data_IF_822412222389
#
_entry.id   IF_822412222389
#
_cell.length_a   1.000
_cell.length_b   1.000
_cell.length_c   1.000
_cell.angle_alpha   90.00
_cell.angle_beta   90.00
_cell.angle_gamma   90.00
#
_symmetry.space_group_name_H-M   'P 1'
#
loop_
_entity.id
_entity.type
_entity.pdbx_description
1 polymer ?
#
# COMPACT_ATOMS: atom_id res chain seq x y z
N UNK A 1 -0.17 13.80 -10.94
CA UNK A 1 0.92 13.12 -11.84
C UNK A 1 1.14 13.01 -13.18
N UNK A 2 2.49 13.28 -13.25
CA UNK A 2 3.10 13.50 -14.70
C UNK A 2 3.38 12.35 -15.17
N UNK A 3 3.00 12.21 -16.69
CA UNK A 3 3.26 11.32 -17.49
C UNK A 3 4.47 10.82 -18.41
N UNK A 4 5.68 11.61 -18.08
CA UNK A 4 7.15 11.78 -19.06
C UNK A 4 7.81 10.98 -18.21
N UNK A 5 8.47 9.67 -18.34
CA UNK A 5 9.40 8.88 -17.83
C UNK A 5 9.62 7.64 -17.88
N UNK A 6 10.76 6.98 -18.19
CA UNK A 6 11.20 5.72 -18.37
C UNK A 6 10.25 5.24 -17.04
N UNK A 7 9.62 3.97 -16.66
CA UNK A 7 8.93 3.24 -16.02
C UNK A 7 9.79 2.76 -14.67
N UNK A 8 10.11 3.27 -13.67
CA UNK A 8 10.96 3.06 -12.53
C UNK A 8 10.51 1.27 -12.14
N UNK A 9 11.23 0.43 -12.27
CA UNK A 9 10.85 -0.65 -11.68
C UNK A 9 11.83 -0.98 -9.85
N UNK A 10 11.46 -1.86 -9.45
CA UNK A 10 11.94 -2.13 -8.04
C UNK A 10 11.60 -1.18 -6.52
N UNK A 11 12.32 -1.42 -5.57
CA UNK A 11 11.54 -1.05 -4.19
C UNK A 11 12.42 0.82 -3.94
N UNK A 12 12.34 1.74 -5.02
CA UNK A 12 12.92 2.92 -4.28
C UNK A 12 12.27 3.34 -3.39
N UNK A 13 10.60 3.19 -2.68
CA UNK A 13 10.14 3.80 -2.32
C UNK A 13 9.46 3.08 -1.11
N UNK A 14 10.23 1.94 -0.99
CA UNK A 14 9.97 0.77 -0.27
C UNK A 14 10.03 1.14 1.22
N UNK A 15 10.57 2.35 2.13
CA UNK A 15 10.33 2.75 3.43
C UNK A 15 9.28 3.99 3.66
N UNK A 16 9.22 4.43 2.85
CA UNK A 16 7.56 5.44 2.51
C UNK A 16 6.70 4.31 2.50
N UNK A 17 6.64 3.68 1.58
CA UNK A 17 5.34 2.33 1.84
C UNK A 17 5.68 1.64 3.04
N UNK A 18 6.27 1.42 3.86
CA UNK A 18 6.38 0.49 4.56
C UNK A 18 6.09 1.59 6.31
N UNK A 19 6.14 2.96 5.97
CA UNK A 19 5.95 3.95 6.60
C UNK A 19 4.36 4.37 6.79
N UNK A 20 3.94 4.11 5.16
CA UNK A 20 2.45 4.86 5.03
C UNK A 20 1.57 3.47 5.37
N UNK A 21 1.86 2.11 5.56
CA UNK A 21 1.55 1.31 6.20
C UNK A 21 0.98 1.41 7.54
N UNK A 22 2.39 1.98 8.32
CA UNK A 22 2.32 1.90 9.87
C UNK A 22 1.57 3.52 9.98
N UNK A 23 1.25 3.99 8.83
CA UNK A 23 0.54 5.40 9.57
C UNK A 23 -1.08 4.88 9.57
N UNK A 24 -1.51 4.55 8.44
CA UNK A 24 -2.41 4.31 8.40
C UNK A 24 -3.35 2.75 9.40
N UNK A 25 -2.50 1.82 9.81
CA UNK A 25 -2.80 1.45 10.99
C UNK A 25 -2.34 2.23 12.52
N UNK A 26 -2.32 3.46 12.62
CA UNK A 26 -1.97 3.97 13.80
C UNK A 26 -3.31 5.02 14.01
N UNK A 27 -3.43 5.36 12.58
CA UNK A 27 -4.71 6.34 12.26
C UNK A 27 -6.04 5.65 12.48
N UNK A 28 -6.12 4.28 12.28
CA UNK A 28 -7.41 3.65 11.25
C UNK A 28 -7.92 3.22 12.73
N UNK A 29 -6.40 2.22 13.40
CA UNK A 29 -6.75 1.23 14.43
C UNK A 29 -6.64 -0.31 13.58
N UNK A 30 -6.49 -1.34 14.07
CA UNK A 30 -6.21 -3.24 13.59
C UNK A 30 -8.30 -3.11 13.41
N UNK A 31 -9.02 -2.96 14.57
CA UNK A 31 -10.51 -2.70 13.85
C UNK A 31 -11.38 -2.27 12.70
N UNK A 32 -10.77 -1.25 12.47
CA UNK A 32 -11.14 -0.27 11.15
C UNK A 32 -10.58 -0.81 10.18
N UNK A 33 -9.06 -1.17 10.18
CA UNK A 33 -8.65 -1.57 9.05
C UNK A 33 -8.93 -3.06 8.56
N UNK A 34 -9.50 -4.03 9.77
CA UNK A 34 -10.61 -5.16 9.43
C UNK A 34 -12.07 -5.21 8.97
N UNK A 35 -12.36 -4.12 8.96
CA UNK A 35 -13.71 -3.27 8.29
C UNK A 35 -13.08 -3.50 6.62
N UNK A 36 -11.79 -3.30 6.05
CA UNK A 36 -11.56 -3.38 4.47
C UNK A 36 -11.58 -4.58 4.03
N UNK A 37 -11.65 -5.59 5.21
CA UNK A 37 -11.34 -7.05 4.40
C UNK A 37 -11.62 -7.25 3.18
N UNK A 38 -12.46 -7.14 2.33
CA UNK A 38 -13.09 -7.45 1.02
C UNK A 38 -12.19 -6.36 0.33
N UNK A 39 -12.08 -6.46 -0.94
CA UNK A 39 -11.43 -5.36 -1.98
C UNK A 39 -12.82 -4.67 -2.65
N UNK A 40 -12.80 -3.78 -3.42
CA UNK A 40 -13.70 -3.27 -4.37
C UNK A 40 -13.72 -4.65 -5.53
N UNK A 41 -15.18 -4.76 -5.57
CA UNK A 41 -15.28 -6.00 -6.46
C UNK A 41 -15.40 -5.73 -8.19
N UNK A 42 -14.46 -6.10 -8.57
CA UNK A 42 -14.66 -5.81 -10.43
C UNK A 42 -15.93 -5.60 -11.00
N UNK A 43 -16.91 -5.79 -10.94
CA UNK A 43 -18.15 -6.54 -11.17
C UNK A 43 -18.87 -4.52 -10.79
N UNK A 44 -18.45 -4.26 -9.94
CA UNK A 44 -19.10 -2.92 -9.12
C UNK A 44 -18.16 -1.60 -9.93
N UNK A 45 -17.12 -1.99 -10.36
CA UNK A 45 -16.43 -0.85 -11.39
C UNK A 45 -15.92 -1.43 -12.20
N UNK A 46 -16.49 -2.37 -13.17
CA UNK A 46 -16.44 -2.62 -14.16
C UNK A 46 -16.92 -1.18 -15.51
N UNK A 47 -16.10 -1.00 -16.60
CA UNK A 47 -16.94 0.02 -17.39
C UNK A 47 -16.46 -0.28 -18.49
N UNK A 48 -17.20 -0.46 -19.75
CA UNK A 48 -17.01 -0.50 -20.95
C UNK A 48 -17.15 0.82 -21.73
N UNK A 49 -17.11 0.11 -23.16
CA UNK A 49 -16.76 1.58 -24.39
C UNK A 49 -18.65 1.80 -24.44
N UNK A 50 -19.00 0.66 -24.09
CA UNK A 50 -20.40 1.18 -24.55
C UNK A 50 -21.59 1.89 -23.74
N UNK A 51 -20.76 1.63 -22.31
CA UNK A 51 -21.54 2.63 -21.33
C UNK A 51 -21.33 3.88 -21.66
N UNK A 52 -22.34 4.84 -21.04
CA UNK A 52 -22.01 6.39 -21.29
C UNK A 52 -21.09 6.86 -20.08
N UNK A 53 -20.57 7.71 -20.67
CA UNK A 53 -19.47 8.38 -20.22
C UNK A 53 -19.11 8.81 -18.51
N UNK A 54 -20.23 9.62 -18.66
CA UNK A 54 -20.21 10.49 -17.15
C UNK A 54 -20.80 9.76 -16.30
N UNK A 55 -22.26 8.95 -16.72
CA UNK A 55 -22.84 8.19 -15.69
C UNK A 55 -21.74 7.03 -15.44
N UNK A 56 -21.12 6.53 -16.32
CA UNK A 56 -20.02 4.92 -15.99
C UNK A 56 -19.32 5.52 -14.98
N UNK A 57 -18.46 6.73 -15.29
CA UNK A 57 -17.68 7.40 -14.53
C UNK A 57 -18.19 7.69 -12.56
N UNK A 58 -19.48 8.63 -13.05
CA UNK A 58 -20.15 8.39 -11.45
C UNK A 58 -20.68 7.15 -11.17
N UNK A 59 -20.84 6.29 -11.47
CA UNK A 59 -20.90 5.04 -11.11
C UNK A 59 -19.98 4.61 -10.18
N UNK A 60 -18.81 4.41 -10.77
CA UNK A 60 -17.32 3.79 -10.27
C UNK A 60 -17.05 4.46 -8.98
N UNK A 61 -17.37 6.12 -9.29
CA UNK A 61 -16.51 7.26 -8.29
C UNK A 61 -17.71 6.94 -6.90
N UNK A 62 -18.82 6.68 -7.14
CA UNK A 62 -20.25 6.24 -5.74
C UNK A 62 -19.61 4.85 -5.31
N UNK A 63 -19.42 3.64 -6.41
CA UNK A 63 -18.79 2.65 -5.37
C UNK A 63 -17.66 2.64 -4.85
N UNK A 64 -16.48 3.21 -5.46
CA UNK A 64 -15.35 3.85 -4.42
C UNK A 64 -15.57 4.94 -2.88
N UNK A 65 -16.73 5.86 -3.10
CA UNK A 65 -16.84 6.67 -1.91
C UNK A 65 -17.73 5.54 -0.72
N UNK A 66 -18.48 4.52 -1.36
CA UNK A 66 -19.40 3.46 -0.59
C UNK A 66 -18.21 2.51 -0.32
N UNK A 67 -17.34 2.17 -0.96
CA UNK A 67 -16.11 1.25 -0.25
C UNK A 67 -15.40 1.54 0.82
N UNK A 68 -14.95 3.04 0.44
CA UNK A 68 -14.18 4.12 1.44
C UNK A 68 -15.30 4.32 2.94
N UNK A 69 -16.23 4.08 2.80
CA UNK A 69 -16.88 4.52 3.90
C UNK A 69 -17.46 5.86 4.04
N UNK A 70 -17.49 6.95 3.40
CA UNK A 70 -17.11 8.20 3.02
C UNK A 70 -18.69 8.69 3.75
N UNK A 71 -19.10 8.99 4.57
CA UNK A 71 -20.74 9.41 3.90
C UNK A 71 -21.23 10.96 4.23
N UNK A 72 -22.06 10.81 2.83
CA UNK A 72 -21.74 12.59 2.50
C UNK A 72 -20.78 12.97 2.09
N UNK A 73 -20.01 12.33 1.29
CA UNK A 73 -19.23 12.19 -0.01
C UNK A 73 -19.88 12.13 -1.52
N UNK A 74 -20.17 13.58 -2.16
CA UNK A 74 -20.78 13.13 -3.07
C UNK A 74 -19.72 14.33 -3.93
N UNK A 75 -19.35 12.90 -5.06
CA UNK A 75 -18.08 13.31 -5.76
C UNK A 75 -18.97 13.47 -7.16
N UNK A 76 -18.38 14.89 -7.75
CA UNK A 76 -18.57 15.28 -9.30
C UNK A 76 -17.34 15.14 -9.66
N UNK A 77 -17.41 14.31 -10.83
CA UNK A 77 -16.55 13.81 -12.13
C UNK A 77 -16.78 14.84 -12.82
N UNK A 78 -15.52 15.65 -13.80
CA UNK A 78 -15.48 15.77 -14.65
C UNK A 78 -14.09 15.68 -16.08
N UNK A 79 -13.67 15.99 -17.34
CA UNK A 79 -13.13 15.35 -18.10
C UNK A 79 -12.76 17.02 -18.34
N UNK A 80 -11.31 17.10 -18.35
CA UNK A 80 -10.60 18.24 -18.79
C UNK A 80 -9.40 18.17 -19.81
N UNK A 81 -8.79 18.48 -20.56
CA UNK A 81 -7.52 18.65 -20.98
C UNK A 81 -6.39 19.28 -20.21
N UNK A 82 -5.38 18.46 -19.39
CA UNK A 82 -4.47 18.73 -18.60
C UNK A 82 -3.12 17.66 -18.61
N UNK A 83 -2.58 18.50 -18.13
CA UNK A 83 -1.05 17.33 -18.13
C UNK A 83 -1.18 16.13 -16.79
N UNK A 84 -1.92 16.26 -16.21
CA UNK A 84 -2.20 15.08 -14.86
C UNK A 84 -3.02 14.31 -15.11
N UNK A 85 -3.33 13.01 -14.89
CA UNK A 85 -4.24 12.18 -14.92
C UNK A 85 -5.74 12.35 -14.40
N UNK A 86 -5.31 12.84 -13.22
CA UNK A 86 -6.77 13.51 -12.43
C UNK A 86 -6.55 14.44 -11.30
N UNK A 87 -7.28 15.41 -10.80
CA UNK A 87 -7.33 15.92 -9.98
C UNK A 87 -8.53 16.16 -8.69
N UNK A 88 -8.55 16.22 -7.35
CA UNK A 88 -9.44 16.36 -6.85
C UNK A 88 -9.05 17.58 -6.22
N UNK A 89 -10.20 18.67 -6.08
CA UNK A 89 -10.37 19.88 -4.95
C UNK A 89 -10.80 19.40 -3.68
N UNK A 90 -10.03 19.30 -2.88
CA UNK A 90 -10.31 19.02 -1.35
C UNK A 90 -10.83 20.52 -0.47
N UNK A 91 -12.04 20.46 -0.87
CA UNK A 91 -12.79 21.43 0.28
C UNK A 91 -13.08 21.19 1.51
N UNK A 92 -13.50 21.68 2.00
CA UNK A 92 -14.72 21.39 4.00
C UNK A 92 -15.42 21.07 3.22
N UNK A 93 -16.77 19.97 3.35
CA UNK A 93 -18.04 19.93 2.77
C UNK A 93 -18.36 18.45 2.57
N UNK A 94 -19.44 18.25 1.60
CA UNK A 94 -20.13 16.82 1.11
C UNK A 94 -19.61 16.89 -0.50
N UNK A 95 -18.84 18.00 -1.00
CA UNK A 95 -19.22 17.90 -2.35
C UNK A 95 -17.55 18.22 -2.82
N UNK A 96 -17.16 17.26 -3.70
CA UNK A 96 -16.15 17.10 -4.28
C UNK A 96 -15.51 16.97 -5.46
N UNK A 97 -14.81 17.85 -6.42
CA UNK A 97 -14.75 17.81 -7.46
C UNK A 97 -14.13 17.15 -8.03
N UNK A 98 -14.03 16.09 -9.05
CA UNK A 98 -12.74 15.13 -9.52
C UNK A 98 -12.42 15.37 -11.22
N UNK A 99 -11.36 16.52 -11.59
CA UNK A 99 -10.84 16.81 -12.86
C UNK A 99 -10.26 15.33 -13.49
N UNK A 100 -10.84 14.52 -14.50
CA UNK A 100 -9.92 13.47 -15.05
C UNK A 100 -9.68 13.95 -16.44
N UNK A 101 -8.53 13.92 -16.76
CA UNK A 101 -8.29 14.06 -18.12
C UNK A 101 -8.93 13.42 -19.22
N UNK A 102 -8.95 14.34 -20.50
CA UNK A 102 -9.87 13.66 -22.05
C UNK A 102 -9.63 12.58 -22.47
N UNK A 103 -8.31 12.14 -21.89
CA UNK A 103 -7.98 10.72 -22.49
C UNK A 103 -8.46 9.62 -22.00
N UNK A 104 -8.88 9.75 -20.91
CA UNK A 104 -9.88 8.87 -20.56
C UNK A 104 -11.23 8.32 -21.07
N UNK A 105 -11.91 9.69 -21.66
CA UNK A 105 -12.49 9.36 -22.78
C UNK A 105 -12.78 8.46 -23.84
N UNK A 106 -11.62 8.50 -24.15
CA UNK A 106 -10.75 6.42 -25.10
C UNK A 106 -10.40 5.67 -24.44
N UNK A 107 -9.73 5.89 -22.86
CA UNK A 107 -9.06 4.76 -22.03
C UNK A 107 -10.04 4.53 -20.49
N UNK A 108 -11.61 3.97 -21.09
CA UNK A 108 -12.04 3.85 -20.19
C UNK A 108 -11.67 3.06 -18.78
N UNK A 109 -11.38 2.24 -19.13
CA UNK A 109 -10.84 1.15 -18.15
C UNK A 109 -9.71 1.32 -17.29
N UNK A 110 -9.02 2.64 -17.55
CA UNK A 110 -8.35 2.81 -16.34
C UNK A 110 -8.67 4.24 -15.22
N UNK A 111 -10.20 4.43 -15.58
CA UNK A 111 -11.23 5.38 -14.90
C UNK A 111 -11.43 5.14 -13.50
N UNK A 112 -11.29 3.67 -13.04
CA UNK A 112 -11.53 3.03 -12.26
C UNK A 112 -9.82 3.38 -10.94
N UNK A 113 -8.88 3.04 -12.23
CA UNK A 113 -7.34 3.42 -10.94
C UNK A 113 -7.14 4.73 -10.73
N UNK A 114 -7.77 5.60 -12.14
CA UNK A 114 -7.48 7.23 -11.58
C UNK A 114 -8.46 7.91 -9.95
N UNK A 115 -9.76 7.19 -10.23
CA UNK A 115 -10.90 7.50 -9.34
C UNK A 115 -10.09 7.06 -7.77
N UNK A 116 -9.90 5.81 -8.25
CA UNK A 116 -9.77 4.93 -6.56
C UNK A 116 -8.07 5.78 -6.21
N UNK A 117 -7.58 6.67 -6.59
CA UNK A 117 -6.46 7.51 -6.65
C UNK A 117 -7.35 8.50 -6.06
N UNK A 118 -7.65 9.28 -6.43
CA UNK A 118 -8.53 10.43 -5.77
C UNK A 118 -8.94 10.72 -4.66
N UNK A 119 -10.36 9.48 -5.07
CA UNK A 119 -11.05 9.20 -3.89
C UNK A 119 -10.26 9.16 -2.57
N UNK A 120 -9.11 8.79 -2.53
CA UNK A 120 -8.06 7.86 -1.55
C UNK A 120 -7.54 9.82 -0.99
N UNK A 121 -7.12 10.75 -1.83
CA UNK A 121 -6.97 11.81 -1.23
C UNK A 121 -8.07 12.42 -0.52
N UNK A 122 -9.21 12.45 -0.74
CA UNK A 122 -10.33 12.56 -0.05
C UNK A 122 -10.44 12.12 1.18
N UNK A 123 -10.90 10.60 1.16
CA UNK A 123 -10.40 9.75 2.86
C UNK A 123 -9.38 10.55 3.38
N UNK A 124 -8.20 10.63 2.86
CA UNK A 124 -7.06 10.72 3.86
C UNK A 124 -7.07 12.40 4.28
N UNK A 125 -7.45 13.06 3.29
CA UNK A 125 -7.79 14.41 3.80
C UNK A 125 -8.80 14.33 5.31
N UNK A 126 -10.21 13.24 4.70
CA UNK A 126 -11.22 13.75 6.01
C UNK A 126 -10.70 12.49 7.32
N UNK A 127 -9.31 11.80 7.30
CA UNK A 127 -9.08 11.08 8.01
C UNK A 127 -7.83 12.50 8.99
N UNK A 128 -7.36 13.47 8.58
CA UNK A 128 -6.10 13.82 8.53
C UNK A 128 -5.10 13.90 8.82
N UNK A 129 -5.07 12.77 7.62
CA UNK A 129 -3.62 11.96 7.42
C UNK A 129 -2.68 12.51 6.13
N UNK A 130 -1.64 12.50 6.56
CA UNK A 130 -0.79 13.32 5.64
C UNK A 130 0.71 13.32 5.75
N UNK A 131 1.30 12.83 4.89
CA UNK A 131 3.23 13.31 4.99
C UNK A 131 3.37 14.71 4.88
N UNK A 132 4.08 15.91 5.61
CA UNK A 132 4.87 16.56 4.96
C UNK A 132 5.08 17.30 3.78
N UNK A 133 5.75 16.38 3.02
CA UNK A 133 6.29 16.45 1.61
C UNK A 133 5.26 15.66 0.50
N UNK A 134 4.64 16.57 -0.29
CA UNK A 134 3.63 16.35 -1.35
C UNK A 134 3.86 14.79 -2.21
N UNK A 135 5.50 14.49 -2.80
CA UNK A 135 5.69 13.09 -3.30
C UNK A 135 5.27 11.95 -2.56
N UNK A 136 5.72 12.30 -0.82
CA UNK A 136 5.89 11.12 0.05
C UNK A 136 4.46 10.99 0.09
N UNK A 137 3.23 12.02 0.48
CA UNK A 137 1.96 12.12 0.53
C UNK A 137 1.29 11.57 -0.68
N UNK A 138 1.40 11.96 -2.19
CA UNK A 138 1.49 10.82 -3.12
C UNK A 138 1.51 9.43 -3.03
N UNK A 139 2.60 9.19 -2.58
CA UNK A 139 3.01 7.46 -1.90
C UNK A 139 1.92 6.70 -1.53
N UNK A 140 1.72 7.75 0.12
CA UNK A 140 0.90 7.03 1.20
C UNK A 140 -0.90 7.18 0.57
N UNK A 141 -1.00 8.36 -0.79
CA UNK A 141 -1.86 8.13 -1.34
C UNK A 141 -2.53 6.25 -1.93
N UNK A 142 -1.45 6.30 -2.64
CA UNK A 142 -1.54 4.87 -3.73
C UNK A 142 -1.20 3.79 -2.62
N UNK A 143 -0.65 3.83 -1.41
CA UNK A 143 -0.34 2.89 -0.53
C UNK A 143 -1.93 2.30 0.31
N UNK A 144 -2.23 3.61 0.51
CA UNK A 144 -3.36 3.73 1.23
C UNK A 144 -4.64 2.93 0.09
N UNK A 145 -4.78 3.79 -0.78
CA UNK A 145 -5.93 3.38 -1.88
C UNK A 145 -5.47 1.37 -2.23
N UNK A 146 -4.16 1.22 -2.28
CA UNK A 146 -4.31 -0.03 -2.49
C UNK A 146 -4.40 -0.90 -1.50
N UNK A 147 -3.76 -0.71 -0.11
CA UNK A 147 -3.93 -1.88 1.08
C UNK A 147 -5.01 -1.93 1.48
N UNK A 148 -6.29 -0.57 1.48
CA UNK A 148 -7.79 -0.60 1.53
C UNK A 148 -8.45 -1.11 0.46
N UNK A 149 -7.67 -1.54 -0.73
CA UNK A 149 -9.04 -2.80 -1.10
C UNK A 149 -9.24 -2.30 -2.63
N UNK A 150 -8.61 -0.73 -3.37
CA UNK A 150 -8.82 -0.75 -4.51
C UNK A 150 -7.59 -1.09 -5.43
N UNK A 151 -6.65 -1.28 -4.55
CA UNK A 151 -5.39 -1.68 -5.29
C UNK A 151 -5.17 -2.68 -6.40
N UNK A 152 -5.71 -3.25 -7.18
CA UNK A 152 -5.78 -4.08 -7.91
C UNK A 152 -6.16 -2.99 -9.35
N UNK A 153 -7.08 -2.01 -8.99
CA UNK A 153 -7.40 -1.52 -10.24
C UNK A 153 -5.98 -0.45 -10.60
N UNK A 154 -4.86 -0.23 -9.54
CA UNK A 154 -3.89 0.30 -9.60
C UNK A 154 -3.38 -0.22 -10.01
N UNK A 155 -2.96 -1.23 -9.56
CA UNK A 155 -1.49 -2.11 -10.77
C UNK A 155 -1.97 -2.78 -11.81
N UNK A 156 -3.53 -2.67 -12.21
CA UNK A 156 -3.97 -3.32 -13.04
C UNK A 156 -3.93 -2.29 -14.41
N UNK A 157 -4.31 -1.14 -14.27
CA UNK A 157 -4.16 -0.39 -15.05
C UNK A 157 -2.71 0.00 -15.71
N UNK A 158 -1.52 -0.40 -14.87
CA UNK A 158 -0.33 0.00 -15.10
C UNK A 158 0.02 -1.24 -16.69
N UNK A 159 0.38 0.09 -17.53
CA UNK A 159 1.07 -0.58 -18.64
C UNK A 159 2.21 0.23 -19.29
N UNK A 160 3.02 -0.59 -19.44
CA UNK A 160 4.29 -0.24 -20.64
C UNK A 160 4.22 -1.22 -21.61
N UNK A 161 3.92 -0.25 -22.91
CA UNK A 161 4.17 -0.61 -24.78
C UNK A 161 4.98 0.29 -25.10
N UNK A 162 5.98 -0.32 -26.04
CA UNK A 162 6.88 0.24 -26.80
C UNK A 162 6.57 1.77 -27.36
N UNK A 163 5.19 2.10 -27.69
CA UNK A 163 5.05 3.79 -28.41
C UNK A 163 4.23 4.38 -26.78
N UNK A 164 4.24 4.31 -25.64
CA UNK A 164 3.43 4.51 -24.59
C UNK A 164 3.77 4.07 -22.96
N UNK A 165 4.22 4.97 -22.17
CA UNK A 165 3.96 4.36 -20.93
C UNK A 165 2.81 4.84 -20.30
N UNK A 166 1.92 4.65 -19.88
CA UNK A 166 0.73 4.91 -19.08
C UNK A 166 0.75 4.86 -17.42
N UNK A 167 1.35 5.78 -16.74
CA UNK A 167 1.82 5.46 -15.20
C UNK A 167 0.62 6.01 -14.59
N UNK A 168 -0.10 5.26 -13.33
CA UNK A 168 -0.92 5.76 -12.86
C UNK A 168 -0.46 5.44 -11.88
N UNK A 169 -0.36 6.93 -10.49
CA UNK A 169 0.53 6.63 -9.08
C UNK A 169 1.66 7.00 -9.24
N UNK A 170 2.55 7.22 -8.10
CA UNK A 170 3.75 7.32 -8.08
C UNK A 170 4.45 5.89 -7.43
N UNK A 171 3.87 4.92 -6.80
CA UNK A 171 4.45 3.79 -6.52
C UNK A 171 5.01 3.28 -8.08
N UNK A 172 6.11 2.31 -7.61
CA UNK A 172 6.46 1.47 -8.98
C UNK A 172 5.47 -0.09 -8.92
N UNK A 173 5.34 -0.84 -9.98
CA UNK A 173 4.75 -1.88 -10.04
C UNK A 173 5.11 -2.49 -8.87
N UNK A 174 6.23 -3.33 -8.43
CA UNK A 174 6.85 -4.02 -7.73
C UNK A 174 5.71 -3.38 -6.80
N UNK A 175 6.51 -2.14 -6.01
CA UNK A 175 5.74 -1.75 -4.87
C UNK A 175 4.61 -1.62 -4.69
N UNK A 176 3.52 -1.70 -5.39
CA UNK A 176 2.21 -2.08 -5.60
C UNK A 176 1.97 -3.50 -5.20
N UNK A 177 2.23 -3.96 -6.34
CA UNK A 177 2.28 -5.79 -5.82
C UNK A 177 2.76 -6.08 -4.51
N UNK A 178 4.03 -5.16 -3.81
CA UNK A 178 4.22 -5.31 -2.64
C UNK A 178 3.33 -5.22 -1.53
N UNK A 179 2.70 -3.65 -1.57
CA UNK A 179 1.16 -3.36 -0.84
C UNK A 179 0.29 -4.10 -1.14
N UNK A 180 -0.12 -4.80 -2.17
CA UNK A 180 -1.46 -5.80 -2.43
C UNK A 180 -1.05 -6.77 -1.63
N UNK A 181 0.28 -7.56 -1.79
CA UNK A 181 0.58 -8.59 -1.37
C UNK A 181 0.16 -8.81 -0.28
N UNK A 182 0.94 -7.13 0.95
CA UNK A 182 0.33 -7.38 2.16
C UNK A 182 -0.74 -7.26 2.65
N UNK A 183 -1.71 -6.77 1.39
CA UNK A 183 -2.94 -7.03 2.25
C UNK A 183 -4.03 -8.13 2.21
N UNK A 184 -3.01 -8.95 1.00
CA UNK A 184 -3.69 -10.49 0.89
C UNK A 184 -3.22 -11.23 1.70
N UNK A 185 -2.31 -11.23 2.70
CA UNK A 185 -1.49 -12.19 3.72
C UNK A 185 -1.96 -11.72 4.70
N UNK A 186 -2.80 -10.53 4.96
CA UNK A 186 -3.86 -10.38 6.23
C UNK A 186 -5.15 -10.82 5.81
N UNK A 187 -5.37 -10.37 4.87
CA UNK A 187 -6.97 -10.99 4.33
C UNK A 187 -7.76 -12.75 3.58
N UNK A 188 -6.66 -13.35 3.45
CA UNK A 188 -6.42 -13.87 2.64
C UNK A 188 -6.99 -14.08 1.36
N UNK A 189 -7.25 -13.02 0.47
CA UNK A 189 -7.51 -12.34 -0.36
C UNK A 189 -6.79 -12.74 -1.19
N UNK A 190 -7.32 -12.99 -2.66
CA UNK A 190 -6.47 -13.45 -3.84
C UNK A 190 -6.60 -12.23 -5.25
N UNK A 191 -6.11 -11.36 -5.28
CA UNK A 191 -6.34 -10.20 -6.33
C UNK A 191 -5.90 -10.58 -7.76
N UNK A 192 -5.24 -11.76 -7.78
CA UNK A 192 -4.39 -12.36 -9.21
C UNK A 192 -5.81 -12.54 -10.13
N UNK A 193 -6.52 -13.22 -9.71
CA UNK A 193 -7.47 -13.41 -10.42
C UNK A 193 -8.65 -12.87 -11.30
N UNK A 194 -7.92 -11.10 -11.29
CA UNK A 194 -8.59 -9.75 -11.58
C UNK A 194 -7.78 -8.95 -12.52
N UNK A 195 -6.55 -9.51 -12.88
CA UNK A 195 -5.57 -9.05 -13.15
C UNK A 195 -5.80 -9.12 -14.78
N UNK A 196 -5.83 -8.00 -15.76
CA UNK A 196 -6.13 -8.68 -17.12
C UNK A 196 -4.66 -8.54 -17.79
N UNK A 197 -3.86 -7.83 -17.04
CA UNK A 197 -1.98 -7.49 -17.48
C UNK A 197 -1.47 -8.48 -16.76
N UNK A 198 -0.54 -8.91 -17.83
CA UNK A 198 0.68 -9.90 -17.65
C UNK A 198 1.63 -8.68 -16.48
N UNK A 199 1.88 -7.36 -16.99
CA UNK A 199 2.87 -7.35 -15.82
C UNK A 199 2.57 -7.05 -14.34
N UNK A 200 1.25 -6.78 -14.24
CA UNK A 200 0.01 -6.38 -13.11
C UNK A 200 0.75 -7.54 -11.90
N UNK A 201 0.63 -9.24 -12.90
CA UNK A 201 0.57 -10.51 -11.96
C UNK A 201 1.86 -10.45 -11.83
N UNK A 202 3.03 -10.00 -12.89
CA UNK A 202 4.25 -10.27 -12.75
C UNK A 202 4.76 -9.57 -11.65
N UNK A 203 4.24 -8.61 -11.12
CA UNK A 203 4.67 -7.29 -10.23
C UNK A 203 4.05 -7.89 -9.03
N UNK A 204 2.78 -8.18 -8.63
CA UNK A 204 2.11 -8.84 -7.98
C UNK A 204 3.25 -10.28 -7.18
N UNK A 205 3.87 -10.97 -8.20
CA UNK A 205 4.40 -12.14 -7.69
C UNK A 205 5.44 -11.69 -6.84
N UNK A 206 6.33 -11.04 -7.41
CA UNK A 206 7.31 -10.17 -6.97
C UNK A 206 7.21 -9.43 -5.94
N UNK A 207 6.08 -8.71 -5.34
CA UNK A 207 5.72 -8.14 -4.35
C UNK A 207 5.34 -8.76 -2.81
N UNK A 208 4.69 -10.49 -4.07
CA UNK A 208 4.32 -11.20 -2.67
C UNK A 208 6.43 -11.49 -1.94
N UNK A 209 6.68 -12.12 -3.07
CA UNK A 209 8.47 -12.85 -2.52
C UNK A 209 8.77 -11.60 -1.59
N UNK A 210 8.64 -10.03 -1.47
CA UNK A 210 9.14 -9.15 -1.06
C UNK A 210 8.36 -9.29 0.28
N UNK A 211 7.24 -9.45 0.22
CA UNK A 211 5.98 -8.77 1.48
C UNK A 211 5.83 -10.53 2.65
N UNK A 212 6.83 -11.81 1.72
CA UNK A 212 6.96 -12.82 2.70
C UNK A 212 8.28 -12.66 3.24
N UNK A 213 9.43 -11.95 2.38
CA UNK A 213 10.52 -11.74 3.20
C UNK A 213 10.46 -10.86 4.34
N UNK A 214 9.07 -10.46 5.00
CA UNK A 214 9.04 -9.26 5.77
C UNK A 214 9.34 -10.42 7.24
N UNK A 215 8.65 -11.26 6.88
CA UNK A 215 8.60 -11.87 7.81
C UNK A 215 9.34 -13.48 8.04
N UNK A 216 10.14 -13.59 7.13
CA UNK A 216 11.56 -14.33 7.25
C UNK A 216 12.68 -13.67 7.42
N UNK A 217 12.47 -12.53 8.03
CA UNK A 217 13.96 -11.77 8.67
C UNK A 217 14.18 -11.90 10.24
N UNK A 218 15.45 -12.23 10.91
CA UNK A 218 15.96 -12.61 12.31
C UNK A 218 15.09 -10.87 13.06
N UNK A 219 14.18 -11.19 14.41
CA UNK A 219 14.32 -12.33 15.26
C UNK A 219 13.04 -13.38 14.78
N UNK A 220 12.43 -13.29 14.01
CA UNK A 220 11.17 -14.29 13.41
C UNK A 220 11.71 -15.48 13.20
N UNK A 221 10.85 -16.56 13.83
CA UNK A 221 11.06 -18.16 13.57
C UNK A 221 11.99 -18.70 12.62
N UNK A 222 10.77 -17.88 11.11
CA UNK A 222 10.57 -18.13 9.65
C UNK A 222 12.33 -18.01 9.29
N UNK A 223 13.11 -17.61 10.10
CA UNK A 223 14.51 -16.61 9.52
C UNK A 223 15.41 -17.85 9.15
N UNK A 224 15.70 -17.76 7.83
CA UNK A 224 16.64 -18.92 7.23
C UNK A 224 17.86 -18.68 8.11
N UNK A 225 19.02 -20.48 8.04
CA UNK A 225 20.16 -20.16 8.22
C UNK A 225 21.30 -19.39 8.46
N UNK A 226 21.19 -18.59 6.69
CA UNK A 226 22.18 -17.53 6.43
C UNK A 226 21.65 -15.99 8.13
N UNK A 227 20.21 -16.11 7.60
CA UNK A 227 19.93 -14.70 8.10
C UNK A 227 19.97 -15.00 9.82
N UNK A 228 19.92 -16.25 10.71
CA UNK A 228 20.27 -17.08 11.94
C UNK A 228 21.55 -16.67 12.23
N UNK A 229 22.51 -17.15 11.30
CA UNK A 229 24.44 -16.99 11.90
C UNK A 229 24.22 -15.33 11.78
N UNK A 230 23.88 -14.36 10.93
CA UNK A 230 24.41 -12.89 10.89
C UNK A 230 24.03 -13.04 12.27
N UNK A 231 22.08 -12.50 12.49
CA UNK A 231 22.15 -12.64 13.66
C UNK A 231 22.77 -12.84 15.22
N UNK A 232 23.12 -13.83 15.08
CA UNK A 232 23.92 -14.65 16.24
C UNK A 232 25.23 -14.01 16.13
N UNK A 233 25.73 -13.42 15.21
CA UNK A 233 27.40 -12.95 15.10
C UNK A 233 27.04 -11.43 15.74
N UNK A 234 26.06 -10.48 14.90
CA UNK A 234 25.65 -8.94 15.42
C UNK A 234 24.84 -8.83 17.19
N UNK A 235 24.62 -10.37 17.54
CA UNK A 235 24.20 -9.98 18.86
C UNK A 235 25.42 -10.29 19.58
N UNK A 236 26.58 -10.61 18.86
CA UNK A 236 28.19 -10.38 19.79
C UNK A 236 28.40 -9.26 19.75
N UNK A 237 28.21 -8.81 18.88
CA UNK A 237 28.82 -7.20 19.06
C UNK A 237 27.77 -6.36 19.34
N UNK A 238 26.48 -6.65 20.13
CA UNK A 238 25.54 -5.27 20.50
C UNK A 238 26.60 -4.96 22.13
N UNK A 239 25.99 -3.52 22.32
CA UNK A 239 24.40 -3.25 21.62
C UNK A 239 25.27 -1.95 20.18
N UNK A 240 23.99 -1.77 19.70
CA UNK A 240 23.89 -0.74 18.69
C UNK A 240 23.18 -1.31 17.34
N UNK A 241 23.02 -0.38 16.12
CA UNK A 241 22.76 -0.61 15.12
C UNK A 241 23.49 -1.46 14.25
N UNK A 242 23.00 -2.01 13.09
CA UNK A 242 23.61 -3.24 12.78
C UNK A 242 23.69 -3.14 11.24
N UNK A 243 24.03 -2.63 10.22
CA UNK A 243 24.09 -2.09 8.98
C UNK A 243 23.11 -3.01 8.08
N UNK A 244 22.33 -2.66 7.73
CA UNK A 244 21.67 -3.09 6.19
C UNK A 244 21.22 -4.65 7.15
N UNK A 245 20.62 -4.61 8.47
CA UNK A 245 19.04 -4.89 9.26
C UNK A 245 18.23 -4.43 9.35
N UNK A 246 16.94 -4.84 9.64
CA UNK A 246 15.98 -4.45 10.37
C UNK A 246 16.01 -4.56 11.44
N UNK A 247 16.91 -4.75 12.70
CA UNK A 247 16.78 -4.78 14.02
C UNK A 247 17.91 -4.38 14.55
N UNK A 248 17.74 -3.85 16.10
CA UNK A 248 18.45 -3.39 16.77
C UNK A 248 18.35 -3.70 18.14
N UNK A 249 19.98 -4.09 18.66
CA UNK A 249 20.01 -4.52 19.41
C UNK A 249 20.11 -3.39 21.07
N UNK A 250 19.51 -3.14 22.20
CA UNK A 250 19.54 -2.04 23.03
C UNK A 250 19.99 -2.96 24.66
N UNK A 251 20.63 -2.79 25.42
CA UNK A 251 20.75 -2.53 27.02
C UNK A 251 19.31 -2.81 27.10
N UNK A 252 19.24 -3.56 28.47
CA UNK A 252 18.17 -3.87 29.10
C UNK A 252 18.24 -4.56 31.01
N UNK A 253 19.44 -3.54 31.26
CA UNK A 253 20.14 -3.63 32.81
C UNK A 253 21.74 -4.49 32.33
N UNK A 254 21.88 -4.95 33.70
CA UNK A 254 23.46 -5.45 33.67
C UNK A 254 23.34 -6.71 32.57
N UNK A 255 24.40 -7.06 32.30
CA UNK A 255 24.30 -8.22 31.05
C UNK A 255 22.74 -8.56 30.14
N UNK A 256 22.05 -7.93 29.73
CA UNK A 256 20.59 -8.50 29.30
C UNK A 256 20.69 -7.11 28.38
N UNK A 257 20.02 -7.94 26.98
CA UNK A 257 19.76 -7.36 25.78
C UNK A 257 18.30 -6.91 25.56
N UNK A 258 17.63 -6.36 24.78
CA UNK A 258 16.59 -6.27 24.23
C UNK A 258 16.98 -6.10 22.44
N UNK A 259 16.28 -6.85 21.81
CA UNK A 259 15.63 -6.66 20.52
C UNK A 259 14.70 -5.89 19.71
N UNK A 260 14.74 -5.17 18.94
CA UNK A 260 13.97 -4.12 18.35
C UNK A 260 13.79 -4.21 16.87
N UNK A 261 12.76 -4.44 16.25
CA UNK A 261 12.55 -4.84 14.83
C UNK A 261 11.08 -4.72 14.63
N UNK A 262 10.64 -4.43 12.87
CA UNK A 262 9.67 -3.96 12.07
C UNK A 262 8.85 -5.36 12.62
N UNK A 263 7.08 -5.00 12.93
CA UNK A 263 6.57 -5.83 12.82
C UNK A 263 6.00 -6.48 11.42
N UNK A 264 6.18 -7.44 10.99
CA UNK A 264 5.72 -8.15 9.17
C UNK A 264 4.76 -7.60 8.82
N UNK A 265 3.84 -7.32 9.22
CA UNK A 265 2.72 -6.86 8.67
C UNK A 265 2.43 -5.35 8.83
N UNK A 266 2.72 -4.38 10.09
CA UNK A 266 2.74 -3.01 9.84
C UNK A 266 3.74 -2.08 10.00
N UNK A 267 4.70 -2.99 10.22
CA UNK A 267 6.11 -2.22 10.52
C UNK A 267 6.13 -1.02 11.70
N UNK A 268 5.29 -1.79 12.72
CA UNK A 268 5.25 -0.87 14.30
C UNK A 268 6.52 -1.90 14.68
N UNK A 269 7.73 -1.17 15.03
CA UNK A 269 8.59 -1.38 15.76
C UNK A 269 8.04 -2.56 17.01
N UNK A 270 8.73 -3.08 16.70
CA UNK A 270 8.48 -4.40 18.38
C UNK A 270 9.61 -4.36 19.46
N UNK A 271 9.56 -4.26 20.80
CA UNK A 271 10.61 -4.54 21.51
C UNK A 271 11.02 -5.86 22.65
N UNK A 272 11.69 -6.86 22.33
CA UNK A 272 11.43 -8.10 22.67
C UNK A 272 12.99 -8.57 23.40
N UNK A 273 12.67 -9.14 24.94
CA UNK A 273 13.63 -9.49 25.29
C UNK A 273 14.32 -10.55 24.74
N UNK A 274 16.40 -10.75 24.76
CA UNK A 274 16.99 -11.79 23.82
C UNK A 274 17.11 -12.94 24.68
N UNK A 275 16.74 -13.99 24.77
CA UNK A 275 16.19 -15.07 25.68
C UNK A 275 15.93 -16.36 25.10
N UNK A 276 16.17 -15.92 24.01
CA UNK A 276 15.58 -17.23 23.24
C UNK A 276 14.29 -17.43 22.31
N UNK A 277 13.36 -18.70 22.54
CA UNK A 277 11.94 -18.43 22.45
C UNK A 277 11.49 -17.48 22.87
N UNK A 278 10.94 -16.79 22.34
CA UNK A 278 9.40 -15.64 22.47
C UNK A 278 8.20 -15.30 21.52
N UNK A 279 7.34 -15.05 22.35
CA UNK A 279 6.26 -14.88 21.51
C UNK A 279 5.64 -13.42 21.80
N UNK A 280 5.77 -12.49 20.94
CA UNK A 280 5.43 -11.27 20.69
C UNK A 280 3.93 -10.77 20.12
N UNK A 281 3.54 -10.09 20.21
CA UNK A 281 2.06 -9.87 20.03
C UNK A 281 2.05 -8.22 19.56
N UNK A 282 1.97 -8.18 18.38
CA UNK A 282 2.34 -6.51 17.71
C UNK A 282 1.03 -5.51 18.59
N UNK A 283 1.24 -4.58 19.15
CA UNK A 283 0.42 -3.68 19.86
C UNK A 283 -0.47 -2.98 18.84
N UNK A 284 -0.34 -2.87 17.54
CA UNK A 284 -0.92 -2.34 16.73
C UNK A 284 -1.85 -3.16 15.58
N UNK A 285 -0.87 -3.97 15.16
CA UNK A 285 -2.21 -4.69 14.16
C UNK A 285 -2.54 -5.85 15.04
N UNK A 286 -1.83 -6.20 16.07
CA UNK A 286 -2.47 -7.62 16.88
C UNK A 286 -2.14 -8.89 16.31
N UNK A 287 -1.21 -8.51 15.33
CA UNK A 287 -0.27 -9.80 14.79
C UNK A 287 0.29 -10.66 15.86
N UNK A 288 0.37 -11.71 16.21
CA UNK A 288 1.34 -12.64 16.79
C UNK A 288 2.74 -13.29 15.80
N UNK A 289 3.68 -13.06 16.99
CA UNK A 289 4.86 -13.43 16.45
C UNK A 289 5.90 -14.05 16.88
N UNK A 290 6.33 -15.29 16.50
CA UNK A 290 6.95 -16.61 16.97
C UNK A 290 8.66 -15.70 16.78
N UNK A 291 9.32 -16.02 17.66
CA UNK A 291 10.37 -15.07 17.80
C UNK A 291 11.39 -15.86 18.51
N UNK A 292 12.66 -16.07 17.50
CA UNK A 292 13.96 -16.66 18.61
C UNK A 292 15.21 -15.83 18.73
N UNK A 293 15.52 -15.56 20.01
CA UNK A 293 16.22 -14.11 19.95
C UNK A 293 17.59 -14.64 21.16
#
# INVERSE_FOLDING_TARGET
MTNDGPVQHGYPHLETVRASINALYKRLSYDTVQTFATSVAPVDVAFCDTDDLYLGAQRVARELVRHYRLPDARLVVSFREMTHAANVELTAGPEYFVELNDRFRTHRRDIGAALAHEVMHVYLHRLDLSFPGVRENEILTDTAATYLGAGWLLLDAYREDAASSQKLGYLTPEEFGYVLAKRSLVFGEDPSVWFTSAQAYTAYVKGMTQARQDSEQPPLTAAGWAGRRRYARDRRHAPGPQPGVPYTFTPDGPGRLRVSFPCPTCHQRIRVPVRGRVRARCALCRTVLECDT
#
